data_IF_968353091378
#
_entry.id   IF_968353091378
#
_cell.length_a   1.000
_cell.length_b   1.000
_cell.length_c   1.000
_cell.angle_alpha   90.00
_cell.angle_beta   90.00
_cell.angle_gamma   90.00
#
_symmetry.space_group_name_H-M   'P 1'
#
loop_
_entity.id
_entity.type
_entity.pdbx_description
1 polymer ?
#
# COMPACT_ATOMS: atom_id res chain seq x y z
N UNK A 1 -51.11 -64.04 5.07
CA UNK A 1 -50.92 -65.09 5.12
C UNK A 1 -49.11 -64.97 5.13
N UNK A 2 -48.80 -65.71 6.48
CA UNK A 2 -47.70 -66.38 6.59
C UNK A 2 -46.56 -65.48 6.80
N UNK A 3 -45.51 -65.35 7.54
CA UNK A 3 -44.95 -65.80 8.78
C UNK A 3 -43.84 -66.37 8.53
N UNK A 4 -42.57 -65.74 8.99
CA UNK A 4 -42.14 -66.51 11.35
C UNK A 4 -40.69 -65.80 11.41
N UNK A 5 -40.66 -64.97 12.52
CA UNK A 5 -40.07 -65.47 13.59
C UNK A 5 -38.85 -65.18 13.83
N UNK A 6 -38.44 -65.18 15.27
CA UNK A 6 -38.81 -65.33 16.41
C UNK A 6 -37.18 -64.92 17.34
N UNK A 7 -37.86 -64.52 18.95
CA UNK A 7 -37.27 -64.61 20.11
C UNK A 7 -35.37 -64.59 20.51
N UNK A 8 -35.02 -64.15 21.34
CA UNK A 8 -35.24 -64.27 23.18
C UNK A 8 -33.87 -63.65 23.33
N UNK A 9 -34.14 -62.85 25.03
CA UNK A 9 -33.69 -63.24 26.03
C UNK A 9 -33.87 -61.84 27.02
N UNK A 10 -34.65 -62.11 28.02
CA UNK A 10 -34.36 -61.71 29.12
C UNK A 10 -33.45 -61.27 30.05
N UNK A 11 -32.70 -60.48 30.62
CA UNK A 11 -32.01 -60.31 31.61
C UNK A 11 -31.64 -59.40 32.76
N UNK A 12 -32.29 -59.16 33.65
CA UNK A 12 -32.09 -58.59 34.79
C UNK A 12 -31.96 -59.37 36.48
N UNK A 13 -31.78 -58.85 37.30
CA UNK A 13 -30.73 -57.39 38.01
C UNK A 13 -29.26 -57.95 38.43
N UNK A 14 -28.59 -56.85 38.87
CA UNK A 14 -28.06 -56.73 39.62
C UNK A 14 -27.53 -55.23 40.37
N UNK A 15 -27.84 -55.08 41.71
CA UNK A 15 -27.85 -53.74 42.65
C UNK A 15 -26.48 -53.23 43.13
N UNK A 16 -25.95 -52.35 42.47
CA UNK A 16 -24.61 -51.81 43.04
C UNK A 16 -24.66 -50.09 43.39
N UNK A 17 -25.16 -49.74 44.26
CA UNK A 17 -24.69 -48.50 44.81
C UNK A 17 -23.53 -48.42 45.46
N UNK A 18 -22.81 -47.27 45.32
CA UNK A 18 -22.95 -46.05 46.12
C UNK A 18 -21.71 -44.56 45.47
N UNK A 19 -22.02 -43.27 46.33
CA UNK A 19 -21.59 -42.39 46.66
C UNK A 19 -21.55 -41.53 45.78
N UNK A 20 -22.75 -40.35 46.05
CA UNK A 20 -22.59 -39.50 46.58
C UNK A 20 -21.30 -38.75 46.48
N UNK A 21 -21.17 -38.00 45.79
CA UNK A 21 -19.83 -36.63 45.94
C UNK A 21 -20.07 -35.16 45.49
N UNK A 22 -20.29 -34.46 46.22
CA UNK A 22 -20.80 -32.90 45.39
C UNK A 22 -19.61 -32.10 44.75
N UNK A 23 -20.03 -32.37 43.34
CA UNK A 23 -19.02 -31.35 42.53
C UNK A 23 -19.85 -29.76 42.96
N UNK A 24 -18.69 -29.29 43.63
CA UNK A 24 -18.86 -27.76 43.48
C UNK A 24 -18.58 -26.96 42.45
N UNK A 25 -19.82 -26.64 41.82
CA UNK A 25 -19.97 -25.72 40.50
C UNK A 25 -19.27 -24.37 40.72
N UNK A 26 -17.66 -24.43 40.52
CA UNK A 26 -17.16 -23.13 40.63
C UNK A 26 -17.52 -22.60 39.15
N UNK A 27 -18.26 -21.49 39.51
CA UNK A 27 -18.52 -20.48 38.40
C UNK A 27 -17.88 -19.80 37.69
N UNK A 28 -16.58 -20.47 36.98
CA UNK A 28 -15.88 -19.16 36.74
C UNK A 28 -16.72 -18.58 35.69
N UNK A 29 -16.89 -17.13 35.76
CA UNK A 29 -16.82 -15.97 35.16
C UNK A 29 -15.38 -15.48 34.41
N UNK A 30 -15.65 -16.09 33.19
CA UNK A 30 -14.60 -15.58 32.02
C UNK A 30 -14.83 -14.19 31.75
N UNK A 31 -14.54 -13.47 31.62
CA UNK A 31 -14.32 -12.03 31.36
C UNK A 31 -14.70 -12.29 29.61
N UNK A 32 -16.06 -11.42 29.79
CA UNK A 32 -16.49 -11.34 28.04
C UNK A 32 -15.31 -10.29 27.31
N UNK A 33 -14.26 -10.87 26.62
CA UNK A 33 -13.47 -10.20 25.75
C UNK A 33 -14.46 -9.66 24.90
N UNK A 34 -14.91 -8.02 24.89
CA UNK A 34 -15.21 -7.60 23.60
C UNK A 34 -14.57 -7.82 22.53
N UNK A 35 -14.97 -8.55 21.68
CA UNK A 35 -14.57 -8.52 20.52
C UNK A 35 -15.38 -7.70 19.10
N UNK A 36 -14.48 -6.60 19.09
CA UNK A 36 -14.75 -5.58 18.23
C UNK A 36 -15.62 -6.50 16.94
N UNK A 37 -16.97 -6.05 16.18
CA UNK A 37 -17.07 -6.81 15.57
C UNK A 37 -15.92 -6.58 14.17
N UNK A 38 -15.57 -7.79 13.45
CA UNK A 38 -14.48 -7.75 12.78
C UNK A 38 -14.86 -6.92 11.24
N UNK A 39 -14.18 -6.26 11.05
CA UNK A 39 -15.07 -4.75 9.83
C UNK A 39 -14.95 -5.75 8.31
N UNK A 40 -16.02 -5.58 7.58
CA UNK A 40 -15.94 -6.05 6.41
C UNK A 40 -15.17 -5.81 5.62
N UNK A 41 -13.96 -5.04 6.08
CA UNK A 41 -13.21 -4.14 4.86
C UNK A 41 -11.63 -4.96 5.41
N UNK A 42 -10.79 -5.26 4.17
CA UNK A 42 -9.45 -5.43 4.50
C UNK A 42 -8.77 -5.55 5.53
N UNK A 43 -8.09 -6.23 5.83
CA UNK A 43 -6.87 -6.15 7.25
C UNK A 43 -6.12 -5.14 6.31
N UNK A 44 -5.78 -4.35 7.19
CA UNK A 44 -4.37 -3.68 7.40
C UNK A 44 -3.36 -4.70 6.56
N UNK A 45 -2.45 -4.02 5.58
CA UNK A 45 -1.06 -4.32 5.13
C UNK A 45 -0.44 -4.72 6.56
N UNK A 46 0.03 -3.08 7.53
CA UNK A 46 0.13 -3.15 8.58
C UNK A 46 -0.27 -2.42 9.36
N UNK A 47 -0.20 -2.39 10.57
CA UNK A 47 -1.00 -1.72 11.59
C UNK A 47 0.16 -1.46 12.84
N UNK A 48 0.06 -0.35 12.99
CA UNK A 48 1.25 -0.05 14.90
C UNK A 48 -0.06 1.50 15.40
N UNK A 49 -0.20 1.18 16.57
CA UNK A 49 -0.87 1.88 17.52
C UNK A 49 -0.47 3.84 17.19
N UNK A 50 -1.49 4.35 17.08
CA UNK A 50 -1.86 5.45 16.77
C UNK A 50 -1.09 5.91 15.72
N UNK A 51 -0.99 7.10 15.30
CA UNK A 51 -0.38 8.20 14.19
C UNK A 51 -1.42 8.01 12.70
N UNK A 52 -0.63 8.35 12.06
CA UNK A 52 -1.30 8.39 10.20
C UNK A 52 -1.75 6.87 10.09
N UNK A 53 -3.14 6.81 9.91
CA UNK A 53 -3.99 5.98 8.96
C UNK A 53 -4.17 6.20 7.39
N UNK A 54 -3.28 5.66 6.99
CA UNK A 54 -3.63 5.90 5.22
C UNK A 54 -4.48 4.23 4.49
N UNK A 55 -6.04 4.66 3.96
CA UNK A 55 -6.21 4.13 2.73
C UNK A 55 -6.14 4.52 1.35
N UNK A 56 -5.94 3.21 0.70
CA UNK A 56 -6.38 3.67 -0.93
C UNK A 56 -7.10 2.64 -1.40
N UNK A 57 -7.88 3.26 -2.21
CA UNK A 57 -8.33 2.49 -3.41
C UNK A 57 -8.85 3.01 -4.57
N UNK A 58 -9.35 2.38 -5.84
CA UNK A 58 -9.47 2.37 -6.98
C UNK A 58 -8.89 1.15 -8.00
N UNK A 59 -8.80 1.36 -8.89
CA UNK A 59 -8.31 0.72 -10.20
C UNK A 59 -7.56 0.02 -10.08
N UNK A 60 -7.17 -0.35 -11.70
CA UNK A 60 -5.36 -0.93 -12.09
C UNK A 60 -4.53 0.22 -12.02
N UNK A 61 -4.81 0.84 -11.97
CA UNK A 61 -3.71 2.34 -12.28
C UNK A 61 -3.60 2.38 -10.83
N UNK A 62 -4.14 2.21 -9.60
CA UNK A 62 -3.53 2.06 -8.29
C UNK A 62 -3.15 0.75 -8.01
N UNK A 63 -3.39 -0.19 -8.51
CA UNK A 63 -3.26 -1.56 -8.00
C UNK A 63 -1.92 -2.33 -8.76
N UNK A 64 -1.36 -1.66 -9.47
CA UNK A 64 0.03 -2.15 -10.14
C UNK A 64 -0.32 -3.38 -11.00
N UNK A 65 -1.01 -3.89 -11.65
CA UNK A 65 -0.94 -5.22 -12.34
C UNK A 65 0.60 -5.37 -12.55
N UNK A 66 1.03 -6.62 -12.95
CA UNK A 66 2.33 -7.23 -13.26
C UNK A 66 3.59 -6.42 -12.65
N UNK A 67 3.40 -5.52 -12.38
CA UNK A 67 4.75 -4.83 -11.46
C UNK A 67 5.11 -5.99 -9.71
N UNK A 68 6.33 -6.08 -10.13
CA UNK A 68 7.01 -7.00 -9.30
C UNK A 68 7.49 -6.75 -7.90
N UNK A 69 7.52 -7.19 -6.65
CA UNK A 69 6.55 -8.46 -6.07
C UNK A 69 5.39 -7.98 -6.04
N UNK A 70 4.26 -8.89 -6.72
CA UNK A 70 2.80 -9.21 -6.53
C UNK A 70 2.45 -9.38 -4.86
N UNK A 71 1.33 -8.87 -4.35
CA UNK A 71 0.85 -9.35 -3.06
C UNK A 71 -0.11 -10.51 -3.74
N UNK A 72 -0.13 -11.75 -3.13
CA UNK A 72 -0.16 -12.47 -3.16
C UNK A 72 -1.75 -12.99 -2.83
N UNK A 73 -1.98 -12.51 -1.50
CA UNK A 73 -3.19 -12.08 -0.73
C UNK A 73 -4.07 -11.11 -2.08
N UNK A 74 -3.97 -10.30 -2.79
CA UNK A 74 -4.48 -9.70 -3.33
C UNK A 74 -5.88 -10.60 -4.81
N UNK A 75 -5.31 -11.59 -5.39
CA UNK A 75 -5.56 -12.85 -6.30
C UNK A 75 -5.54 -11.53 -7.44
N UNK A 76 -6.81 -11.56 -8.01
CA UNK A 76 -7.16 -10.90 -9.18
C UNK A 76 -6.73 -9.66 -9.21
N UNK A 77 -7.10 -9.07 -8.11
CA UNK A 77 -6.96 -7.04 -8.37
C UNK A 77 -5.72 -6.98 -8.31
N UNK A 78 -4.55 -8.10 -8.22
CA UNK A 78 -2.90 -7.62 -9.14
C UNK A 78 -2.46 -6.72 -8.08
N UNK A 79 -2.55 -6.27 -6.82
CA UNK A 79 -1.69 -5.35 -5.99
C UNK A 79 -0.14 -5.67 -6.29
N UNK A 80 0.20 -4.82 -6.64
CA UNK A 80 2.10 -4.93 -6.54
C UNK A 80 2.23 -4.29 -4.89
N UNK A 81 3.58 -4.70 -4.78
CA UNK A 81 4.28 -4.08 -3.41
C UNK A 81 5.12 -2.73 -3.41
N UNK A 82 4.79 -2.08 -4.85
CA UNK A 82 5.62 -1.44 -5.25
C UNK A 82 4.96 -0.43 -6.35
N UNK A 83 3.44 -0.38 -6.05
CA UNK A 83 2.47 0.25 -6.56
C UNK A 83 2.63 1.88 -5.77
N UNK A 84 2.04 3.02 -6.67
CA UNK A 84 1.97 4.31 -5.84
C UNK A 84 1.60 4.31 -4.48
N UNK A 85 0.39 3.82 -3.78
CA UNK A 85 -0.07 3.46 -2.54
C UNK A 85 0.97 3.33 -1.67
N UNK A 86 1.48 2.11 -2.03
CA UNK A 86 2.76 1.67 -1.18
C UNK A 86 3.26 2.32 -0.43
N UNK A 87 4.30 2.91 -1.98
CA UNK A 87 5.18 4.54 -1.64
C UNK A 87 5.09 5.27 -1.01
N UNK A 88 3.82 5.63 -1.42
CA UNK A 88 3.62 6.93 -0.34
C UNK A 88 3.48 6.63 1.43
N UNK A 89 2.94 5.45 1.72
CA UNK A 89 2.69 4.48 3.20
C UNK A 89 4.29 4.96 3.71
N UNK A 90 5.10 3.89 2.57
CA UNK A 90 6.65 4.19 3.05
C UNK A 90 7.45 5.19 3.55
N UNK A 91 6.71 6.18 2.44
CA UNK A 91 7.55 7.73 2.40
C UNK A 91 6.90 8.76 3.44
N UNK A 92 5.58 8.25 4.31
CA UNK A 92 4.69 9.03 5.19
C UNK A 92 5.41 8.45 6.28
N UNK A 93 5.57 7.00 6.08
CA UNK A 93 6.23 5.80 7.38
C UNK A 93 4.79 6.07 8.35
N UNK A 94 3.79 6.08 7.49
CA UNK A 94 2.40 5.67 8.66
C UNK A 94 2.38 4.23 9.23
N UNK A 95 1.22 4.62 10.03
CA UNK A 95 0.87 3.97 11.04
C UNK A 95 -0.02 2.44 10.80
N UNK A 96 -0.37 2.90 9.75
CA UNK A 96 -1.56 1.96 9.14
C UNK A 96 -1.81 1.99 7.79
N UNK A 97 -1.41 1.19 7.26
CA UNK A 97 -1.61 1.38 5.60
C UNK A 97 -3.24 -0.09 5.44
N UNK A 98 -3.53 0.59 4.72
CA UNK A 98 -4.72 -0.62 3.61
C UNK A 98 -4.98 -0.04 2.22
N UNK A 99 -4.60 -1.27 1.55
CA UNK A 99 -4.77 -0.98 0.12
C UNK A 99 -6.11 -2.00 -0.54
N UNK A 100 -7.08 -1.43 -0.86
CA UNK A 100 -8.33 -1.75 -1.15
C UNK A 100 -8.56 -1.68 -2.88
N UNK A 101 -7.59 -1.11 -3.61
CA UNK A 101 -7.69 -1.11 -4.62
C UNK A 101 -7.65 -2.76 -6.02
N UNK A 102 -8.43 -2.46 -7.02
CA UNK A 102 -8.51 -3.61 -7.46
C UNK A 102 -8.47 -3.56 -9.24
N UNK A 103 -7.73 -4.43 -9.92
CA UNK A 103 -7.60 -4.36 -11.39
C UNK A 103 -8.93 -4.43 -12.32
N UNK A 104 -9.25 -3.71 -13.03
CA UNK A 104 -10.79 -3.83 -13.49
C UNK A 104 -11.89 -3.14 -12.48
N UNK A 105 -11.77 -2.51 -11.24
CA UNK A 105 -12.26 -1.76 -10.66
C UNK A 105 -13.27 -0.96 -11.21
N UNK A 106 -14.53 -0.66 -11.39
CA UNK A 106 -15.74 0.42 -11.68
C UNK A 106 -16.11 0.88 -10.58
N UNK A 107 -16.76 2.08 -10.50
CA UNK A 107 -17.13 2.70 -9.48
C UNK A 107 -17.95 2.25 -8.59
N UNK A 108 -19.06 1.22 -9.08
CA UNK A 108 -19.45 0.03 -8.33
C UNK A 108 -19.23 -0.58 -7.59
N UNK A 109 -18.15 -0.49 -7.69
CA UNK A 109 -17.10 -1.67 -6.91
C UNK A 109 -16.47 -0.96 -5.20
N UNK A 110 -16.78 0.12 -5.21
CA UNK A 110 -16.49 1.08 -4.22
C UNK A 110 -17.59 0.27 -3.16
N UNK A 111 -18.73 0.34 -3.57
CA UNK A 111 -19.70 -0.11 -2.35
C UNK A 111 -20.15 -1.70 -2.54
N UNK A 112 -20.11 -2.30 -3.69
CA UNK A 112 -20.09 -3.54 -3.85
C UNK A 112 -19.03 -4.80 -3.77
N UNK A 113 -18.57 -5.74 -3.41
CA UNK A 113 -17.44 -6.88 -4.12
C UNK A 113 -17.51 -7.22 -5.24
N UNK A 114 -16.04 -7.19 -5.40
CA UNK A 114 -15.63 -7.08 -6.70
C UNK A 114 -14.79 -9.12 -6.41
N UNK A 115 -15.69 -9.67 -6.77
CA UNK A 115 -14.96 -11.16 -6.09
C UNK A 115 -14.54 -11.23 -4.86
N UNK A 116 -13.29 -11.45 -4.61
CA UNK A 116 -12.53 -11.48 -3.02
C UNK A 116 -12.41 -10.19 -2.76
N UNK A 117 -12.38 -9.51 -3.77
CA UNK A 117 -11.90 -7.88 -3.18
C UNK A 117 -13.66 -7.53 -2.25
N UNK A 118 -13.80 -7.33 -0.88
CA UNK A 118 -14.41 -6.19 -0.40
C UNK A 118 -15.09 -5.16 -1.11
N UNK A 119 -16.24 -4.68 -0.77
CA UNK A 119 -16.99 -3.12 -1.26
C UNK A 119 -15.27 -2.44 -0.92
N UNK A 120 -14.83 -1.75 -1.74
CA UNK A 120 -13.66 -0.85 -1.09
C UNK A 120 -13.90 -0.04 0.04
N UNK A 121 -14.57 0.96 0.18
CA UNK A 121 -15.48 1.74 0.95
C UNK A 121 -15.54 1.12 2.30
N UNK A 122 -14.99 -0.40 2.47
CA UNK A 122 -15.58 -0.95 4.17
C UNK A 122 -14.07 -0.56 4.67
N UNK A 123 -12.72 -0.61 4.03
CA UNK A 123 -11.91 -0.42 4.50
C UNK A 123 -11.40 1.12 5.20
N UNK A 124 -12.84 1.89 5.13
CA UNK A 124 -12.66 3.25 5.53
C UNK A 124 -13.22 3.23 6.92
N UNK A 125 -12.74 3.80 8.00
CA UNK A 125 -13.07 3.65 9.58
C UNK A 125 -13.25 5.23 9.72
N UNK A 126 -13.58 6.28 10.96
CA UNK A 126 -13.34 7.15 11.31
C UNK A 126 -12.45 7.43 12.24
N UNK A 127 -11.35 6.68 12.16
CA UNK A 127 -9.50 6.63 12.26
C UNK A 127 -8.90 6.67 11.36
N UNK A 128 -9.82 6.83 9.96
CA UNK A 128 -8.55 7.55 8.83
C UNK A 128 -8.45 8.61 8.24
N UNK A 129 -7.62 8.91 8.47
CA UNK A 129 -7.03 10.42 8.36
C UNK A 129 -6.03 10.86 6.92
N UNK A 130 -5.96 9.84 6.28
CA UNK A 130 -5.88 9.81 4.67
C UNK A 130 -6.35 9.25 3.96
N UNK A 131 -6.63 9.42 2.77
CA UNK A 131 -7.38 8.37 1.52
C UNK A 131 -6.21 9.16 0.64
N UNK A 132 -5.95 8.24 -0.52
CA UNK A 132 -6.67 8.53 -1.97
C UNK A 132 -7.32 7.79 -2.41
N UNK A 133 -8.32 8.48 -2.91
CA UNK A 133 -9.29 8.32 -3.98
C UNK A 133 -8.92 7.59 -5.14
N UNK A 134 -9.08 6.59 -5.75
CA UNK A 134 -8.61 6.70 -7.10
C UNK A 134 -7.21 6.44 -7.78
N UNK A 135 -6.64 6.74 -8.82
CA UNK A 135 -7.85 6.39 -10.06
C UNK A 135 -9.00 5.73 -10.08
N UNK A 136 -10.27 5.70 -10.74
CA UNK A 136 -10.99 5.16 -10.76
C UNK A 136 -12.39 5.75 -12.29
N UNK A 137 -13.08 5.04 -12.57
CA UNK A 137 -13.72 5.87 -13.67
C UNK A 137 -13.58 5.37 -15.18
N UNK A 138 -12.32 4.88 -15.39
CA UNK A 138 -11.64 4.31 -16.18
C UNK A 138 -12.16 3.19 -17.01
N UNK A 139 -13.02 2.11 -16.37
CA UNK A 139 -13.32 0.94 -16.56
C UNK A 139 -15.02 1.61 -17.01
N UNK A 140 -15.55 1.85 -16.00
CA UNK A 140 -16.82 2.90 -16.55
C UNK A 140 -16.83 3.18 -17.72
N UNK A 141 -16.00 4.28 -18.18
CA UNK A 141 -16.27 4.97 -19.62
C UNK A 141 -15.44 3.25 -20.91
N UNK A 142 -14.98 2.25 -20.40
CA UNK A 142 -14.10 1.37 -21.30
C UNK A 142 -13.24 1.91 -22.04
N UNK A 143 -12.47 2.81 -21.30
CA UNK A 143 -10.91 3.30 -21.93
C UNK A 143 -9.98 2.22 -22.16
N UNK A 144 -9.87 0.78 -21.29
CA UNK A 144 -8.77 0.01 -21.97
C UNK A 144 -9.48 -0.14 -23.47
N UNK A 145 -10.37 -0.50 -23.95
CA UNK A 145 -11.53 -1.11 -24.75
C UNK A 145 -11.45 0.04 -25.70
N UNK A 146 -11.62 0.89 -25.65
CA UNK A 146 -11.09 2.27 -26.95
C UNK A 146 -9.39 2.40 -27.10
N UNK A 147 -9.06 2.32 -26.12
CA UNK A 147 -7.15 2.66 -26.56
C UNK A 147 -7.14 1.31 -27.46
N UNK A 148 -7.46 0.09 -27.01
CA UNK A 148 -7.52 -1.17 -27.84
C UNK A 148 -7.92 -1.18 -29.55
N UNK A 149 -9.54 -0.45 -29.30
CA UNK A 149 -10.03 -0.21 -30.08
C UNK A 149 -9.42 0.71 -31.59
N UNK A 150 -8.79 1.83 -31.15
CA UNK A 150 -8.53 2.68 -31.65
C UNK A 150 -7.04 1.87 -32.18
N UNK A 151 -6.01 0.56 -31.63
CA UNK A 151 -5.16 0.26 -32.45
C UNK A 151 -5.50 -0.86 -33.74
N UNK A 152 -6.76 -1.00 -33.72
CA UNK A 152 -6.70 -2.12 -34.26
C UNK A 152 -8.22 -1.29 -35.58
N UNK A 153 -8.94 -0.68 -35.52
CA UNK A 153 -9.70 0.01 -35.76
C UNK A 153 -9.85 1.83 -35.93
N UNK A 154 -10.41 2.61 -37.03
CA UNK A 154 -10.31 3.92 -36.56
C UNK A 154 -11.74 4.08 -35.57
N UNK A 155 -11.41 4.65 -34.91
CA UNK A 155 -12.44 5.23 -33.33
C UNK A 155 -12.60 6.35 -32.82
N UNK A 156 -11.79 7.70 -33.86
CA UNK A 156 -12.44 8.95 -34.12
C UNK A 156 -13.56 8.88 -34.45
N UNK A 157 -14.73 9.28 -33.37
CA UNK A 157 -16.19 9.60 -34.03
C UNK A 157 -16.42 10.73 -34.98
N UNK A 158 -17.51 10.55 -35.79
CA UNK A 158 -17.58 12.06 -36.63
C UNK A 158 -17.22 12.83 -36.10
N UNK A 159 -17.49 14.42 -36.75
CA UNK A 159 -17.12 15.50 -36.06
C UNK A 159 -18.80 15.86 -35.76
N UNK A 160 -18.43 16.23 -34.38
CA UNK A 160 -19.90 16.78 -33.15
C UNK A 160 -20.85 15.60 -32.80
N UNK A 161 -20.61 14.45 -32.82
CA UNK A 161 -20.77 13.26 -32.26
C UNK A 161 -20.07 13.10 -30.67
N UNK A 162 -20.73 12.41 -29.36
CA UNK A 162 -19.77 12.35 -28.35
C UNK A 162 -20.52 11.05 -27.94
N UNK A 163 -19.81 9.89 -28.43
CA UNK A 163 -21.06 8.33 -27.89
C UNK A 163 -20.20 8.05 -26.24
N UNK A 164 -19.29 9.13 -25.98
CA UNK A 164 -18.58 8.30 -24.60
C UNK A 164 -19.31 9.37 -23.50
N UNK A 165 -20.36 10.54 -23.95
CA UNK A 165 -20.59 11.83 -23.30
C UNK A 165 -22.20 10.82 -22.53
N UNK A 166 -23.23 10.24 -22.76
CA UNK A 166 -23.63 9.57 -21.73
C UNK A 166 -22.62 8.84 -20.33
N UNK A 167 -21.76 8.05 -20.87
CA UNK A 167 -21.08 7.40 -19.41
C UNK A 167 -20.36 8.70 -18.61
N UNK A 168 -19.54 9.36 -19.48
CA UNK A 168 -18.86 10.45 -18.86
C UNK A 168 -20.07 11.10 -17.40
N UNK A 169 -21.29 11.53 -18.20
CA UNK A 169 -22.47 12.32 -17.25
C UNK A 169 -22.18 11.44 -15.93
N UNK A 170 -23.21 10.00 -16.23
CA UNK A 170 -23.01 8.85 -14.91
C UNK A 170 -22.11 8.85 -14.41
N UNK A 171 -20.82 8.48 -14.82
CA UNK A 171 -19.74 8.19 -14.03
C UNK A 171 -19.09 10.00 -13.43
N UNK A 172 -19.92 10.59 -13.51
CA UNK A 172 -19.67 12.45 -12.54
C UNK A 172 -20.50 12.45 -11.16
N UNK A 173 -22.02 11.63 -11.70
CA UNK A 173 -22.53 11.51 -10.66
C UNK A 173 -22.04 10.44 -9.55
N UNK A 174 -21.70 9.09 -10.33
CA UNK A 174 -21.48 8.19 -9.50
C UNK A 174 -19.77 8.47 -8.25
N UNK A 175 -19.06 9.58 -9.15
CA UNK A 175 -17.84 9.63 -8.56
C UNK A 175 -18.19 10.89 -7.11
N UNK A 176 -18.84 11.33 -7.65
CA UNK A 176 -19.58 12.99 -6.35
C UNK A 176 -19.72 12.09 -5.37
N UNK A 177 -20.96 11.06 -5.64
CA UNK A 177 -21.11 10.12 -4.91
C UNK A 177 -20.51 9.54 -4.13
N UNK A 178 -19.66 8.82 -4.60
CA UNK A 178 -18.24 7.88 -3.64
C UNK A 178 -17.33 8.92 -2.98
N UNK A 179 -16.89 10.28 -3.59
CA UNK A 179 -16.08 11.07 -2.61
C UNK A 179 -16.82 11.77 -1.34
N UNK A 180 -18.00 11.77 -1.28
CA UNK A 180 -19.13 12.37 -0.52
C UNK A 180 -19.00 11.17 0.22
N UNK A 181 -19.50 9.69 0.13
CA UNK A 181 -19.25 9.21 1.19
C UNK A 181 -17.90 8.61 2.13
N UNK A 182 -16.94 8.54 1.12
CA UNK A 182 -15.60 8.30 1.84
C UNK A 182 -15.28 9.53 2.72
N UNK A 183 -15.99 10.69 3.08
CA UNK A 183 -15.71 11.78 3.70
C UNK A 183 -16.72 11.84 4.93
N UNK A 184 -17.77 10.95 4.54
CA UNK A 184 -19.06 10.70 5.56
C UNK A 184 -18.39 9.06 6.55
N UNK A 185 -17.49 8.53 6.03
CA UNK A 185 -16.78 7.19 6.18
C UNK A 185 -15.88 7.68 7.48
N UNK A 186 -15.08 8.68 6.86
CA UNK A 186 -13.44 9.23 6.98
C UNK A 186 -13.44 10.68 7.62
N UNK A 187 -14.50 11.27 8.43
CA UNK A 187 -14.15 12.52 8.34
C UNK A 187 -13.33 13.15 8.94
N UNK A 188 -12.33 12.73 9.16
CA UNK A 188 -11.13 13.99 9.45
C UNK A 188 -9.83 13.37 8.78
N UNK A 189 -10.41 12.53 7.34
CA UNK A 189 -9.41 12.20 6.74
C UNK A 189 -8.78 13.51 5.87
N UNK A 190 -7.71 14.11 5.49
CA UNK A 190 -7.26 14.34 3.97
C UNK A 190 -7.84 13.62 2.94
N UNK A 191 -8.37 13.65 2.02
CA UNK A 191 -9.03 13.10 1.19
C UNK A 191 -8.84 13.39 -0.19
N UNK A 192 -7.47 12.60 -0.96
CA UNK A 192 -6.73 13.12 -2.44
C UNK A 192 -6.97 12.43 -3.43
N UNK A 193 -8.32 13.23 -4.01
CA UNK A 193 -8.25 12.62 -5.54
C UNK A 193 -7.40 12.66 -6.44
N UNK A 194 -7.05 11.63 -7.06
CA UNK A 194 -6.38 11.45 -8.03
C UNK A 194 -6.43 11.06 -9.39
N UNK A 195 -6.04 11.60 -10.13
CA UNK A 195 -6.77 11.98 -11.98
C UNK A 195 -5.56 11.31 -12.14
N UNK A 196 -5.69 11.20 -13.99
CA UNK A 196 -5.26 9.85 -14.75
C UNK A 196 -4.50 11.05 -15.42
N UNK A 197 -2.72 10.62 -15.61
CA UNK A 197 -1.67 11.14 -16.46
C UNK A 197 -1.79 11.71 -18.28
N UNK A 198 -0.82 11.51 -18.14
CA UNK A 198 0.04 11.30 -19.96
C UNK A 198 0.44 10.53 -20.30
N UNK A 199 -0.28 9.64 -21.16
CA UNK A 199 -0.26 8.85 -21.63
C UNK A 199 0.56 8.49 -23.38
N UNK A 200 0.46 9.37 -24.18
CA UNK A 200 -0.06 10.10 -25.13
C UNK A 200 0.62 11.61 -25.58
N UNK A 201 1.81 11.45 -26.24
CA UNK A 201 1.85 12.94 -26.20
C UNK A 201 1.18 13.37 -27.50
N UNK A 202 1.27 14.64 -27.93
CA UNK A 202 0.13 15.41 -29.11
C UNK A 202 0.80 14.34 -30.33
N UNK A 203 -0.22 14.17 -31.12
CA UNK A 203 -0.32 13.13 -32.48
C UNK A 203 0.28 11.49 -32.16
N UNK A 204 1.02 11.31 -30.70
CA UNK A 204 1.01 10.34 -30.70
C UNK A 204 2.77 9.32 -31.48
N UNK A 205 2.99 8.27 -31.46
CA UNK A 205 4.15 7.86 -31.91
C UNK A 205 3.97 6.59 -32.78
N UNK A 206 3.54 7.00 -33.96
CA UNK A 206 3.45 5.69 -35.46
C UNK A 206 4.41 4.89 -35.49
N UNK A 207 5.92 5.39 -34.84
CA UNK A 207 7.18 4.70 -35.39
C UNK A 207 7.32 3.76 -34.56
N UNK A 208 6.83 3.61 -33.16
CA UNK A 208 6.79 3.11 -31.81
C UNK A 208 5.59 2.44 -31.32
N UNK A 209 4.28 2.51 -32.03
CA UNK A 209 2.83 2.04 -32.45
C UNK A 209 2.26 1.92 -33.14
N UNK A 210 2.98 1.01 -34.29
CA UNK A 210 2.12 1.26 -35.50
C UNK A 210 1.04 0.87 -35.64
N UNK A 211 0.19 1.60 -36.14
CA UNK A 211 -1.49 1.32 -36.10
C UNK A 211 -2.38 2.46 -35.32
N UNK A 212 -1.66 3.07 -34.60
CA UNK A 212 -2.57 4.66 -34.03
C UNK A 212 -1.71 5.69 -34.43
N UNK A 213 -3.08 5.97 -35.40
CA UNK A 213 -2.75 7.75 -36.25
C UNK A 213 -2.66 8.51 -34.93
N UNK A 214 -2.44 10.12 -35.78
CA UNK A 214 -2.34 11.10 -35.02
C UNK A 214 -3.76 11.64 -34.42
N UNK A 215 -4.41 11.38 -34.94
CA UNK A 215 -6.11 11.70 -34.54
C UNK A 215 -6.18 10.76 -33.82
N UNK A 216 -6.03 9.44 -33.50
CA UNK A 216 -6.69 8.61 -32.85
C UNK A 216 -5.76 8.70 -31.58
N UNK A 217 -4.81 9.03 -31.36
CA UNK A 217 -3.21 8.99 -30.46
C UNK A 217 -4.15 10.53 -29.69
N UNK A 218 -4.38 11.72 -30.24
CA UNK A 218 -5.28 12.82 -29.53
C UNK A 218 -6.74 12.49 -28.74
N UNK A 219 -7.50 11.52 -29.98
CA UNK A 219 -8.53 11.10 -29.27
C UNK A 219 -8.78 10.22 -27.67
N UNK A 220 -7.71 9.39 -27.79
CA UNK A 220 -7.48 8.59 -26.67
C UNK A 220 -7.31 9.45 -25.45
N UNK A 221 -5.86 9.99 -25.84
CA UNK A 221 -5.52 10.57 -24.55
C UNK A 221 -6.10 12.23 -24.25
N UNK A 222 -7.17 12.75 -24.96
CA UNK A 222 -8.20 13.18 -24.30
C UNK A 222 -9.89 12.49 -23.79
N UNK A 223 -9.91 11.64 -24.26
CA UNK A 223 -10.68 10.78 -23.21
C UNK A 223 -10.21 10.66 -21.94
N UNK A 224 -8.80 10.56 -21.98
CA UNK A 224 -7.82 10.19 -20.68
C UNK A 224 -8.42 11.69 -19.82
N UNK A 225 -7.35 12.56 -20.26
CA UNK A 225 -7.53 14.11 -20.22
C UNK A 225 -9.08 14.55 -19.77
N UNK A 226 -10.08 14.61 -20.49
CA UNK A 226 -11.38 14.62 -19.71
C UNK A 226 -11.84 13.93 -18.35
N UNK A 227 -11.31 12.82 -18.38
CA UNK A 227 -11.55 11.72 -17.30
C UNK A 227 -11.05 12.34 -15.95
N UNK A 228 -9.81 12.94 -16.20
CA UNK A 228 -8.78 13.28 -15.24
C UNK A 228 -9.45 14.90 -14.68
N UNK A 229 -10.24 15.76 -15.59
CA UNK A 229 -10.35 16.71 -15.68
C UNK A 229 -11.99 16.50 -15.09
N UNK A 230 -12.60 15.42 -15.37
CA UNK A 230 -14.14 15.44 -14.13
C UNK A 230 -13.25 14.85 -12.79
N UNK A 231 -12.80 14.46 -13.03
CA UNK A 231 -11.73 14.11 -11.16
C UNK A 231 -11.54 14.93 -10.63
N UNK A 232 -10.57 16.12 -10.96
CA UNK A 232 -10.66 17.60 -10.92
C UNK A 232 -12.36 18.36 -10.55
N UNK A 233 -13.26 18.90 -11.31
CA UNK A 233 -14.44 19.09 -10.64
C UNK A 233 -14.74 18.45 -9.41
N UNK A 234 -15.34 16.96 -9.88
CA UNK A 234 -15.44 16.24 -7.89
C UNK A 234 -14.85 16.41 -7.04
N UNK A 235 -13.63 16.70 -7.14
CA UNK A 235 -12.28 17.31 -5.85
C UNK A 235 -12.90 18.47 -5.46
N UNK A 236 -13.12 19.38 -6.24
CA UNK A 236 -13.33 20.79 -6.45
C UNK A 236 -15.05 21.16 -5.48
N UNK A 237 -15.92 19.98 -5.89
CA UNK A 237 -17.00 20.09 -5.57
C UNK A 237 -17.04 19.70 -4.31
N UNK A 238 -16.52 18.99 -3.84
CA UNK A 238 -16.38 17.91 -2.65
C UNK A 238 -15.41 18.28 -1.53
N UNK A 239 -14.48 19.85 -1.81
CA UNK A 239 -13.58 20.22 -1.32
C UNK A 239 -12.26 19.21 -0.95
N UNK A 240 -12.29 18.27 -1.82
CA UNK A 240 -11.12 17.24 -1.64
C UNK A 240 -9.87 18.03 -2.40
N UNK A 241 -8.66 17.71 -2.28
CA UNK A 241 -7.37 17.66 -2.70
C UNK A 241 -7.21 17.17 -3.88
N UNK A 242 -7.46 17.77 -5.24
CA UNK A 242 -6.87 17.23 -6.26
C UNK A 242 -5.17 16.76 -6.42
N UNK A 243 -4.68 15.77 -7.44
CA UNK A 243 -3.67 15.36 -7.64
C UNK A 243 -3.92 14.87 -8.90
N UNK A 244 -3.20 16.25 -9.61
CA UNK A 244 -3.02 16.08 -11.58
C UNK A 244 -2.01 15.34 -11.52
N UNK A 245 -1.74 13.78 -12.32
CA UNK A 245 -0.91 13.23 -12.73
C UNK A 245 -0.35 14.00 -14.10
N UNK A 246 -1.11 14.51 -14.91
CA UNK A 246 -0.79 15.34 -16.21
C UNK A 246 0.16 16.49 -15.85
N UNK A 247 0.32 16.95 -14.45
CA UNK A 247 1.26 18.09 -14.42
C UNK A 247 2.59 16.96 -12.79
N UNK A 248 2.99 15.80 -13.54
CA UNK A 248 4.68 15.72 -12.65
C UNK A 248 5.45 16.10 -13.64
N UNK A 249 6.55 16.36 -13.15
CA UNK A 249 7.43 17.04 -14.16
C UNK A 249 8.08 15.90 -14.98
N UNK A 250 8.02 15.99 -15.79
CA UNK A 250 8.67 15.39 -17.25
C UNK A 250 7.81 14.19 -17.81
N UNK A 251 6.87 14.03 -17.39
CA UNK A 251 5.32 12.79 -17.17
C UNK A 251 5.78 13.16 -19.56
N UNK A 252 5.48 14.10 -19.83
CA UNK A 252 5.08 14.03 -21.58
C UNK A 252 6.81 13.47 -21.67
N UNK A 253 7.66 12.81 -21.34
CA UNK A 253 9.12 12.68 -21.70
C UNK A 253 8.75 11.09 -21.66
N UNK A 254 7.67 10.83 -20.55
CA UNK A 254 8.01 9.10 -19.95
C UNK A 254 6.63 8.58 -20.15
N UNK A 255 6.05 9.07 -21.24
CA UNK A 255 4.90 8.20 -21.98
C UNK A 255 4.94 7.18 -22.85
N UNK A 256 3.57 6.02 -23.05
CA UNK A 256 3.79 5.34 -23.97
C UNK A 256 4.95 4.80 -25.31
N UNK A 257 5.25 6.24 -25.37
CA UNK A 257 6.24 7.14 -26.59
C UNK A 257 7.53 6.68 -26.73
N UNK A 258 8.17 7.05 -24.79
CA UNK A 258 9.48 6.70 -25.14
C UNK A 258 9.80 4.80 -25.12
N UNK A 259 11.11 5.46 -25.12
CA UNK A 259 11.80 4.36 -25.08
C UNK A 259 11.64 3.20 -23.79
N UNK A 260 11.60 1.59 -23.83
CA UNK A 260 10.92 0.93 -22.97
C UNK A 260 11.32 1.08 -21.57
N UNK A 261 12.49 1.47 -21.33
CA UNK A 261 12.96 1.61 -20.01
C UNK A 261 12.78 3.17 -19.37
N UNK A 262 12.41 4.15 -20.18
CA UNK A 262 11.80 5.18 -19.81
C UNK A 262 10.76 5.30 -19.43
N UNK A 263 9.96 4.13 -19.80
CA UNK A 263 8.06 4.70 -19.56
C UNK A 263 7.89 4.40 -18.56
N UNK A 264 6.89 5.78 -18.34
CA UNK A 264 5.97 5.52 -16.69
C UNK A 264 4.63 4.84 -17.42
N UNK A 265 4.44 5.02 -18.52
CA UNK A 265 3.09 4.41 -19.25
C UNK A 265 3.92 3.25 -19.51
N UNK A 266 3.45 2.19 -19.56
CA UNK A 266 3.99 0.76 -20.46
C UNK A 266 2.62 1.17 -22.05
N UNK A 267 3.47 0.88 -22.94
CA UNK A 267 2.71 0.75 -24.04
C UNK A 267 1.66 -0.22 -24.35
N UNK A 268 2.17 -1.20 -25.48
CA UNK A 268 1.25 -2.26 -25.83
C UNK A 268 2.02 -3.78 -25.37
N UNK A 269 3.26 -3.48 -25.22
CA UNK A 269 4.17 -4.85 -24.92
C UNK A 269 4.16 -4.49 -23.53
N UNK A 270 4.47 -5.69 -23.13
CA UNK A 270 4.98 -5.99 -21.74
C UNK A 270 6.74 -5.70 -21.88
N UNK A 271 7.34 -5.06 -20.69
CA UNK A 271 8.61 -4.86 -20.78
C UNK A 271 9.19 -4.72 -19.23
N UNK A 272 10.07 -5.74 -18.70
CA UNK A 272 10.59 -5.55 -17.37
C UNK A 272 8.94 -5.36 -16.36
N UNK A 273 8.39 -4.54 -16.24
CA UNK A 273 7.41 -4.66 -15.23
C UNK A 273 6.30 -4.28 -16.07
N UNK A 274 5.12 -3.94 -14.75
CA UNK A 274 3.73 -3.42 -15.57
C UNK A 274 2.68 -4.02 -16.72
N UNK A 275 1.73 -4.03 -16.72
CA UNK A 275 1.07 -4.91 -17.32
C UNK A 275 0.86 -3.32 -19.01
N UNK A 276 0.62 -4.21 -20.00
CA UNK A 276 0.36 -3.15 -20.84
C UNK A 276 -0.79 -2.03 -20.73
N UNK A 277 -0.26 -0.86 -21.29
CA UNK A 277 -1.28 0.60 -21.11
C UNK A 277 -1.69 0.90 -19.44
N UNK A 278 -0.53 0.53 -18.76
CA UNK A 278 -0.40 0.66 -17.32
C UNK A 278 0.48 1.38 -16.75
N UNK A 279 0.99 1.76 -15.59
CA UNK A 279 1.76 1.97 -15.25
C UNK A 279 3.21 1.24 -14.88
N UNK A 280 4.46 1.77 -15.12
CA UNK A 280 5.33 0.65 -14.46
C UNK A 280 6.21 1.45 -13.16
N UNK A 281 6.75 0.44 -12.45
CA UNK A 281 7.14 0.96 -10.87
C UNK A 281 7.79 2.32 -11.08
N UNK A 282 8.62 2.64 -12.18
CA UNK A 282 8.92 4.01 -12.15
C UNK A 282 7.67 5.33 -12.36
N UNK A 283 6.87 4.75 -13.21
CA UNK A 283 5.63 5.79 -12.83
C UNK A 283 4.89 5.79 -11.76
N UNK A 284 4.66 4.73 -11.74
CA UNK A 284 3.85 4.38 -9.64
C UNK A 284 4.89 5.27 -8.65
N UNK A 285 6.00 5.35 -9.04
CA UNK A 285 6.93 5.92 -7.78
C UNK A 285 6.74 7.70 -8.11
N UNK A 286 6.61 7.88 -9.65
CA UNK A 286 6.39 9.11 -10.04
C UNK A 286 5.23 9.69 -9.47
N UNK A 287 4.13 8.63 -9.91
CA UNK A 287 2.72 8.87 -8.96
C UNK A 287 3.10 9.77 -7.83
N UNK A 288 3.67 7.98 -6.75
CA UNK A 288 3.60 8.55 -4.90
C UNK A 288 4.42 9.83 -4.67
N UNK A 289 5.27 10.19 -5.54
CA UNK A 289 6.08 11.45 -5.13
C UNK A 289 5.61 12.88 -4.88
N UNK A 290 4.79 12.85 -6.27
CA UNK A 290 3.51 13.96 -6.76
C UNK A 290 2.31 13.77 -6.19
N UNK A 291 2.05 13.18 -4.98
CA UNK A 291 0.79 12.79 -4.59
C UNK A 291 1.39 13.42 -3.02
N UNK A 292 2.74 12.93 -2.77
CA UNK A 292 3.35 13.62 -1.39
C UNK A 292 3.66 15.05 -1.44
N UNK A 293 4.36 15.22 -2.66
CA UNK A 293 4.74 17.06 -2.78
C UNK A 293 3.05 17.98 -3.05
N UNK A 294 2.38 17.46 -3.19
CA UNK A 294 0.25 17.64 -3.00
C UNK A 294 0.00 17.63 -1.71
N UNK A 295 0.29 16.30 -0.87
CA UNK A 295 -0.29 16.96 0.20
C UNK A 295 0.60 17.54 1.17
N UNK A 296 1.98 17.50 0.52
CA UNK A 296 3.20 18.66 1.91
C UNK A 296 2.58 20.29 1.66
N UNK A 297 1.96 20.53 -0.32
CA UNK A 297 1.64 21.91 0.13
C UNK A 297 0.12 21.87 0.86
N UNK A 298 -0.54 20.83 0.23
CA UNK A 298 -2.12 20.98 1.24
C UNK A 298 -2.01 21.48 2.82
N UNK A 299 -1.15 20.25 3.34
CA UNK A 299 -1.01 20.69 4.41
C UNK A 299 0.52 21.73 5.14
N UNK A 300 1.01 22.81 4.23
CA UNK A 300 1.66 23.92 4.75
C UNK A 300 3.24 23.54 4.80
N UNK A 301 3.61 22.64 4.46
CA UNK A 301 4.65 21.89 4.75
C UNK A 301 5.82 21.68 3.47
N UNK A 302 7.06 20.65 3.58
CA UNK A 302 7.78 20.51 2.21
C UNK A 302 7.93 19.00 2.53
N UNK A 303 8.10 18.61 1.34
CA UNK A 303 8.40 17.10 1.02
C UNK A 303 9.89 16.52 2.28
N UNK A 304 10.39 17.62 2.05
CA UNK A 304 11.63 17.05 2.89
C UNK A 304 11.35 17.15 4.76
N UNK A 305 10.52 18.12 4.61
CA UNK A 305 10.29 17.98 6.24
C UNK A 305 9.78 16.94 6.45
N UNK A 306 8.51 16.13 5.36
CA UNK A 306 7.61 14.41 5.65
C UNK A 306 8.73 13.66 6.29
N UNK A 307 9.69 13.57 4.96
CA UNK A 307 10.75 12.68 5.07
C UNK A 307 11.47 12.76 6.33
N UNK A 308 12.28 13.94 6.96
CA UNK A 308 12.65 14.21 7.96
C UNK A 308 12.05 13.82 9.09
N UNK A 309 11.07 14.09 9.45
CA UNK A 309 9.54 13.53 10.39
C UNK A 309 9.50 12.32 10.45
N UNK A 310 9.19 11.56 9.16
CA UNK A 310 9.42 9.93 9.30
C UNK A 310 10.81 9.14 9.38
N UNK A 311 11.55 9.78 9.15
CA UNK A 311 13.46 9.37 9.47
C UNK A 311 13.23 9.56 11.14
N UNK A 312 12.67 10.92 11.93
CA UNK A 312 12.54 10.69 13.23
C UNK A 312 11.81 9.92 13.55
N UNK A 313 10.69 9.41 12.82
CA UNK A 313 10.01 8.24 13.84
C UNK A 313 10.29 6.99 13.63
N UNK A 314 11.18 6.78 12.73
CA UNK A 314 11.85 5.43 12.38
C UNK A 314 12.94 5.14 13.40
N UNK A 315 13.81 6.37 13.84
CA UNK A 315 14.69 6.47 14.51
C UNK A 315 14.34 6.25 15.89
N UNK A 316 13.30 6.83 16.24
CA UNK A 316 12.43 6.29 17.35
C UNK A 316 11.89 5.13 17.87
N UNK A 317 11.72 4.37 16.75
CA UNK A 317 11.50 2.70 16.91
C UNK A 317 13.11 1.85 17.32
N UNK A 318 13.59 2.32 17.11
CA UNK A 318 15.61 1.67 17.39
C UNK A 318 15.28 1.40 18.41
N UNK A 319 15.96 -0.19 18.80
CA UNK A 319 15.94 -0.45 20.20
C UNK A 319 17.31 -1.05 19.98
N UNK A 320 18.27 -1.41 21.17
CA UNK A 320 19.62 -1.61 20.91
C UNK A 320 19.41 -3.18 22.17
N UNK A 321 19.66 -4.34 22.13
CA UNK A 321 20.24 -5.15 22.66
C UNK A 321 21.58 -5.95 22.49
N UNK A 322 22.05 -5.92 23.70
CA UNK A 322 23.51 -6.48 23.70
C UNK A 322 23.68 -7.23 25.32
N UNK A 323 24.17 -8.54 24.45
CA UNK A 323 24.26 -9.88 25.51
C UNK A 323 25.32 -10.21 24.92
N UNK A 324 25.95 -11.01 26.09
CA UNK A 324 27.19 -11.51 25.87
C UNK A 324 27.04 -13.26 25.37
N UNK A 325 27.46 -13.90 24.21
CA UNK A 325 27.48 -14.98 23.70
C UNK A 325 29.14 -15.99 24.46
N UNK A 326 29.32 -17.22 23.67
CA UNK A 326 30.46 -18.28 23.94
C UNK A 326 31.30 -18.30 24.81
N UNK A 327 30.29 -18.06 26.70
CA UNK A 327 30.75 -18.47 27.80
C UNK A 327 31.67 -17.13 27.97
N UNK A 328 31.06 -16.33 27.47
CA UNK A 328 31.36 -14.43 28.15
C UNK A 328 32.14 -13.95 27.34
N UNK A 329 32.67 -14.34 26.18
CA UNK A 329 34.48 -14.08 25.76
C UNK A 329 33.41 -13.29 24.61
N UNK A 330 32.33 -13.14 24.19
CA UNK A 330 31.88 -12.28 22.68
C UNK A 330 31.21 -11.50 23.07
N UNK A 331 30.95 -10.31 22.95
CA UNK A 331 30.07 -9.18 22.70
C UNK A 331 29.35 -9.43 21.58
N UNK A 332 27.80 -9.54 21.47
CA UNK A 332 26.99 -9.39 20.54
C UNK A 332 26.09 -8.37 20.59
N UNK A 333 25.63 -7.71 19.92
CA UNK A 333 25.14 -6.37 19.74
C UNK A 333 24.14 -6.42 18.64
N UNK A 334 23.00 -6.31 18.53
CA UNK A 334 21.66 -6.64 18.00
C UNK A 334 20.71 -4.63 17.86
N UNK A 335 20.38 -4.52 16.57
CA UNK A 335 20.10 -3.26 16.80
C UNK A 335 18.74 -3.75 15.68
N UNK A 336 17.48 -3.49 16.54
CA UNK A 336 15.97 -4.15 15.94
C UNK A 336 15.75 -2.35 15.42
N UNK A 337 14.30 -2.38 14.89
CA UNK A 337 13.49 -1.46 14.23
C UNK A 337 14.01 -0.58 13.05
N UNK A 338 13.96 0.83 13.33
CA UNK A 338 14.50 1.33 12.09
C UNK A 338 14.22 1.56 10.93
N UNK A 339 13.04 0.64 10.85
CA UNK A 339 11.96 0.31 9.56
C UNK A 339 12.78 0.41 8.26
N UNK A 340 13.40 -0.42 8.34
CA UNK A 340 14.30 -0.24 6.72
C UNK A 340 15.01 1.48 5.94
N UNK A 341 14.98 1.86 7.22
CA UNK A 341 15.90 2.75 7.51
C UNK A 341 17.68 3.13 7.90
N UNK A 342 17.89 1.91 8.63
CA UNK A 342 19.03 1.81 9.04
C UNK A 342 19.92 1.36 8.14
N UNK A 343 20.97 2.49 7.61
CA UNK A 343 21.90 2.29 6.81
C UNK A 343 23.69 1.43 7.02
N UNK A 344 23.82 2.39 8.22
CA UNK A 344 24.79 1.76 9.04
C UNK A 344 24.86 1.61 10.48
N UNK A 345 25.15 0.97 11.27
CA UNK A 345 25.20 0.78 12.98
C UNK A 345 26.76 0.49 13.02
N UNK A 346 27.62 1.74 13.92
CA UNK A 346 29.08 1.23 14.13
C UNK A 346 28.78 1.38 16.11
N UNK A 347 29.58 0.02 16.76
CA UNK A 347 29.51 -0.22 17.74
C UNK A 347 31.08 -0.08 18.45
N UNK A 348 31.46 0.69 19.56
CA UNK A 348 32.58 0.95 20.02
C UNK A 348 32.41 0.29 21.91
N UNK A 349 33.48 0.20 22.04
CA UNK A 349 33.89 -0.07 23.79
C UNK A 349 34.54 0.75 24.34
N UNK A 350 34.50 1.80 24.79
CA UNK A 350 34.97 2.69 25.19
C UNK A 350 34.98 3.84 24.56
N UNK A 351 36.41 3.83 23.54
CA UNK A 351 37.03 5.09 22.61
C UNK A 351 37.13 3.48 21.25
N UNK A 352 37.26 2.64 21.70
CA UNK A 352 37.59 1.80 20.47
C UNK A 352 36.65 1.42 19.84
N UNK A 353 36.53 1.33 18.59
CA UNK A 353 35.52 1.01 17.51
C UNK A 353 36.03 -0.67 17.70
N UNK A 354 34.71 -1.16 17.45
CA UNK A 354 34.49 -2.89 17.75
C UNK A 354 34.32 -3.44 16.51
N UNK A 355 32.89 -2.72 15.89
CA UNK A 355 32.46 -3.34 14.55
C UNK A 355 32.37 -2.10 13.79
N UNK A 356 32.05 -2.19 12.81
CA UNK A 356 31.09 -1.33 11.90
C UNK A 356 30.25 -1.91 10.62
N UNK A 357 28.89 -2.37 10.63
CA UNK A 357 28.16 -2.38 9.53
C UNK A 357 27.02 -1.51 8.93
N UNK A 358 27.50 -1.80 7.61
CA UNK A 358 26.75 -1.06 6.97
C UNK A 358 26.30 -1.85 5.44
N UNK A 359 25.83 -2.87 5.65
CA UNK A 359 25.12 -3.52 4.88
C UNK A 359 23.41 -3.60 5.24
N UNK A 360 23.16 -2.48 4.89
CA UNK A 360 21.58 -2.26 4.60
C UNK A 360 20.48 -3.40 4.37
N UNK A 361 19.67 -3.98 5.03
CA UNK A 361 18.64 -3.39 6.25
C UNK A 361 18.67 -4.60 6.72
N UNK A 362 19.45 -4.56 7.56
CA UNK A 362 19.64 -5.39 8.95
C UNK A 362 18.70 -5.27 10.39
N UNK A 363 17.75 -6.33 10.31
CA UNK A 363 17.63 -6.98 11.64
C UNK A 363 18.57 -7.08 13.03
N UNK A 364 19.92 -7.39 12.62
CA UNK A 364 20.66 -7.56 13.19
C UNK A 364 22.35 -7.30 12.72
N UNK A 365 23.06 -6.30 13.37
CA UNK A 365 24.06 -6.02 13.53
C UNK A 365 25.07 -6.65 14.45
N UNK A 366 25.76 -8.03 14.08
CA UNK A 366 26.72 -8.88 15.00
C UNK A 366 27.82 -8.38 14.84
N UNK A 367 28.13 -7.54 16.07
CA UNK A 367 30.39 -7.71 16.53
C UNK A 367 30.40 -8.99 16.94
N UNK A 368 31.51 -9.55 16.75
CA UNK A 368 31.93 -10.34 17.65
C UNK A 368 33.56 -9.68 17.94
N UNK A 369 33.59 -9.43 18.91
CA UNK A 369 35.24 -8.67 19.19
C UNK A 369 35.47 -9.52 20.68
N UNK A 370 37.06 -10.35 20.90
CA UNK A 370 37.56 -10.55 22.29
C UNK A 370 37.83 -9.53 23.04
N UNK A 371 37.57 -9.64 24.30
CA UNK A 371 36.88 -8.71 25.37
C UNK A 371 38.54 -8.93 26.01
N UNK A 372 39.23 -9.28 25.38
CA UNK A 372 40.37 -9.38 26.73
C UNK A 372 41.64 -7.97 26.88
N UNK A 373 41.59 -7.21 25.75
CA UNK A 373 42.00 -5.89 26.36
C UNK A 373 41.18 -4.68 26.30
N UNK A 374 39.57 -4.66 26.13
CA UNK A 374 38.70 -3.55 26.22
C UNK A 374 38.28 -3.20 27.21
N UNK A 375 38.21 -1.78 27.65
CA UNK A 375 37.30 -1.34 29.11
C UNK A 375 36.38 -0.15 28.42
N UNK A 376 35.55 -0.09 29.13
CA UNK A 376 34.54 1.19 28.99
C UNK A 376 33.07 0.62 28.69
N UNK A 377 32.19 1.59 28.52
CA UNK A 377 30.79 1.21 28.12
C UNK A 377 30.20 0.95 27.04
N UNK A 378 29.70 0.18 26.29
CA UNK A 378 29.06 0.25 25.13
C UNK A 378 28.14 1.20 24.25
N UNK A 379 28.69 1.60 23.46
CA UNK A 379 28.13 2.61 22.58
C UNK A 379 28.04 1.97 21.36
N UNK A 380 26.64 2.59 20.62
CA UNK A 380 26.03 1.77 19.45
C UNK A 380 25.65 3.59 18.52
N UNK A 381 26.17 3.66 17.46
CA UNK A 381 25.49 4.96 16.91
C UNK A 381 25.51 4.27 15.50
N UNK A 382 23.78 4.54 15.13
CA UNK A 382 22.95 4.05 14.16
C UNK A 382 22.37 4.94 13.48
N UNK A 383 23.08 5.07 12.21
CA UNK A 383 23.12 5.97 10.92
C UNK A 383 22.01 5.88 10.13
N UNK A 384 20.61 6.31 9.96
CA UNK A 384 19.20 6.21 9.18
C UNK A 384 19.42 7.24 8.21
N UNK A 385 19.29 6.68 6.91
CA UNK A 385 18.81 7.58 5.70
C UNK A 385 17.50 7.26 5.22
N UNK A 386 17.04 8.33 4.50
CA UNK A 386 16.05 8.30 3.28
C UNK A 386 16.79 9.18 2.08
N UNK A 387 17.14 8.78 0.87
CA UNK A 387 17.77 9.98 0.20
C UNK A 387 18.98 10.45 0.57
N UNK A 388 19.03 11.55 0.80
CA UNK A 388 20.03 12.64 0.65
C UNK A 388 20.13 12.40 2.39
N UNK A 389 19.07 12.60 2.74
CA UNK A 389 18.52 12.65 4.61
C UNK A 389 19.50 11.95 5.27
N UNK A 390 20.29 12.28 6.48
CA UNK A 390 20.38 11.49 7.62
C UNK A 390 20.50 11.97 8.68
N UNK A 391 20.25 10.67 9.70
CA UNK A 391 19.90 11.10 10.93
C UNK A 391 20.74 10.10 11.64
N UNK A 392 21.65 10.54 13.00
CA UNK A 392 22.22 9.35 13.77
C UNK A 392 21.59 9.18 15.02
N UNK A 393 21.30 8.09 15.44
CA UNK A 393 21.43 8.03 16.90
C UNK A 393 22.04 7.18 17.67
N UNK A 394 22.13 7.92 18.84
CA UNK A 394 23.28 7.28 19.83
C UNK A 394 22.94 6.76 20.53
N UNK A 395 23.11 5.17 21.00
CA UNK A 395 23.12 4.64 22.67
C UNK A 395 23.97 4.43 23.36
N UNK A 396 23.69 4.25 24.39
CA UNK A 396 24.93 3.64 25.44
C UNK A 396 24.27 2.58 26.63
N UNK A 397 24.09 1.41 26.07
CA UNK A 397 24.35 0.04 27.04
C UNK A 397 24.98 0.03 28.41
N UNK A 398 24.34 -0.18 29.38
CA UNK A 398 24.96 -1.12 30.73
C UNK A 398 25.94 -1.82 30.21
N UNK A 399 27.34 -1.77 31.41
CA UNK A 399 28.41 -2.71 31.53
C UNK A 399 27.64 -4.43 30.92
N UNK A 400 27.86 -5.24 30.03
CA UNK A 400 27.29 -6.54 30.29
C UNK A 400 28.43 -7.15 30.79
N UNK A 401 27.81 -8.25 30.99
CA UNK A 401 29.18 -9.00 32.33
C UNK A 401 30.33 -9.34 32.09
N UNK A 402 30.24 -9.59 30.64
CA UNK A 402 31.41 -10.21 29.86
C UNK A 402 33.00 -8.99 29.44
N UNK A 403 32.58 -7.58 29.87
CA UNK A 403 33.46 -6.30 29.77
C UNK A 403 33.71 -5.99 31.09
#
# INVERSE_FOLDING_TARGET
MRRLSRLLSRGAPLVTLPLLAPFLAVLLVSPASHAAPAGSGLPPIWERPGGERYVSFGDSFVAGPLINPQRLDSGACLRSKRNFPTVVAETLDVNAFTDASCSGAVVEDLYVAQGANPPQLDSLSRSTSLVSFGTIGGNDIGLVGLATGCLLLNCVPPAGTDPLGPKFAQVEVDLLAAVRETQRRAPRADVLVVGYGTYLPPGGCPTVIPGLSAAEADYVQGQIDRLSDLLAEVAAATGSIFVDQRTIPGAIDHTACAAPDQQWIRAISTYGDGAPLHPSAAGMAATAAHVVATLAQARGTTVEQIRRDALRRKARSLELDVSCRLLGTVLRTEVTGGRGAVAQVDVRVGERLVSSDTTAPWVTATATTPLRTTRGPVRATVTLRDGALELKRRFTAGRPRCL
#
